data_IF_350706460722
#
_entry.id   IF_350706460722
#
_cell.length_a   1.000
_cell.length_b   1.000
_cell.length_c   1.000
_cell.angle_alpha   90.00
_cell.angle_beta   90.00
_cell.angle_gamma   90.00
#
_symmetry.space_group_name_H-M   'P 1'
#
loop_
_entity.id
_entity.type
_entity.pdbx_description
1 polymer ?
#
# COMPACT_ATOMS: atom_id res chain seq x y z
N UNK A 1 9.04 13.13 3.22
CA UNK A 1 9.77 14.42 2.54
C UNK A 1 8.96 13.98 0.89
N UNK A 2 9.01 13.05 0.44
CA UNK A 2 8.70 12.59 -0.92
C UNK A 2 7.15 12.51 -0.86
N UNK A 3 6.94 11.32 -0.45
CA UNK A 3 5.80 10.83 -0.55
C UNK A 3 4.87 11.76 0.17
N UNK A 4 5.00 12.70 1.51
CA UNK A 4 3.88 13.45 1.89
C UNK A 4 3.61 14.51 1.39
N UNK A 5 4.92 15.11 0.87
CA UNK A 5 4.20 16.31 0.03
C UNK A 5 3.44 15.71 -1.52
N UNK A 6 3.64 14.54 -1.91
CA UNK A 6 2.51 13.41 -2.97
C UNK A 6 1.13 13.50 -2.68
N UNK A 7 1.10 12.74 -1.41
CA UNK A 7 -0.36 12.74 -0.82
C UNK A 7 -1.00 13.74 0.07
N UNK A 8 -0.68 15.06 -0.05
CA UNK A 8 -0.90 16.41 0.10
C UNK A 8 -2.00 17.26 -0.62
N UNK A 9 -0.75 16.91 -2.06
CA UNK A 9 -1.50 17.34 -2.97
C UNK A 9 -2.90 16.24 -4.07
N UNK A 10 -2.76 15.08 -3.46
CA UNK A 10 -2.97 13.88 -4.16
C UNK A 10 -4.40 13.32 -2.89
N UNK A 11 -4.55 14.03 -2.23
CA UNK A 11 -5.35 13.52 -1.09
C UNK A 11 -6.53 12.01 -0.74
N UNK A 12 -6.59 12.07 -2.19
CA UNK A 12 -7.85 10.81 -2.57
C UNK A 12 -7.38 9.58 -2.65
N UNK A 13 -5.74 9.82 -2.65
CA UNK A 13 -5.02 8.30 -3.40
C UNK A 13 -4.38 7.84 -1.89
N UNK A 14 -4.35 6.32 -2.03
CA UNK A 14 -3.54 5.50 -1.43
C UNK A 14 -1.80 5.43 -2.04
N UNK A 15 -1.17 5.50 -1.55
CA UNK A 15 0.70 5.17 -2.01
C UNK A 15 1.05 3.84 -1.43
N UNK A 16 1.54 2.89 -1.94
CA UNK A 16 1.84 1.26 -1.41
C UNK A 16 3.57 1.58 -1.42
N UNK A 17 4.01 1.61 -0.10
CA UNK A 17 5.35 1.42 -0.40
C UNK A 17 5.96 -0.26 -0.34
N UNK A 18 6.17 -0.75 -1.64
CA UNK A 18 6.36 -1.69 -1.72
C UNK A 18 8.03 -2.35 -1.31
N UNK A 19 9.12 -3.07 -0.76
CA UNK A 19 9.89 -3.14 -0.31
C UNK A 19 10.83 -4.17 -1.27
N UNK A 20 12.22 -4.13 -1.81
CA UNK A 20 12.48 -4.77 -2.50
C UNK A 20 12.28 -6.73 -2.56
N UNK A 21 12.26 -7.21 -3.57
CA UNK A 21 12.08 -8.76 -3.19
C UNK A 21 9.95 -8.86 -2.68
N UNK A 22 9.29 -7.76 -2.90
CA UNK A 22 8.17 -7.89 -2.90
C UNK A 22 7.07 -7.45 -4.23
N UNK A 23 6.15 -8.03 -4.15
CA UNK A 23 5.27 -7.87 -5.04
C UNK A 23 3.37 -7.85 -4.72
N UNK A 24 2.47 -6.86 -5.48
CA UNK A 24 0.95 -6.81 -5.54
C UNK A 24 0.54 -7.85 -6.03
N UNK A 25 -0.03 -9.16 -6.61
CA UNK A 25 -0.54 -9.81 -7.16
C UNK A 25 -1.95 -9.71 -6.97
N UNK A 26 -2.68 -9.57 -8.49
CA UNK A 26 -4.33 -9.43 -8.36
C UNK A 26 -4.54 -10.82 -9.06
N UNK A 27 -5.10 -11.34 -8.75
CA UNK A 27 -5.79 -12.51 -9.12
C UNK A 27 -6.99 -13.07 -8.38
N UNK A 28 -7.95 -13.28 -9.83
CA UNK A 28 -9.28 -13.30 -9.22
C UNK A 28 -10.43 -12.33 -8.57
N UNK A 29 -9.62 -11.00 -8.91
CA UNK A 29 -10.31 -9.91 -7.93
C UNK A 29 -9.42 -10.17 -6.10
N UNK A 30 -8.87 -10.96 -5.98
CA UNK A 30 -8.28 -10.63 -4.76
C UNK A 30 -6.92 -10.25 -5.05
N UNK A 31 -6.24 -8.75 -4.26
CA UNK A 31 -5.36 -8.56 -4.65
C UNK A 31 -4.15 -8.80 -2.97
N UNK A 32 -3.38 -9.33 -3.03
CA UNK A 32 -2.11 -10.10 -1.89
C UNK A 32 -1.17 -9.44 -2.40
N UNK A 33 -0.22 -9.26 -0.89
CA UNK A 33 1.54 -9.02 -1.12
C UNK A 33 2.10 -9.56 -1.51
N UNK A 34 2.84 -10.28 -1.94
CA UNK A 34 3.86 -11.53 -2.04
C UNK A 34 5.42 -10.78 -1.32
N UNK A 35 5.76 -11.91 -1.08
CA UNK A 35 7.27 -11.40 -0.31
C UNK A 35 6.92 -11.43 0.97
N UNK A 36 8.44 -11.65 1.66
CA UNK A 36 8.75 -11.74 3.33
C UNK A 36 8.41 -10.65 3.85
N UNK A 37 8.28 -9.58 3.27
CA UNK A 37 8.23 -8.20 3.87
C UNK A 37 7.28 -7.27 3.79
N UNK A 38 6.94 -6.41 4.86
CA UNK A 38 5.49 -5.88 4.87
C UNK A 38 5.70 -5.04 4.02
N UNK A 39 4.39 -4.15 3.61
CA UNK A 39 4.47 -3.15 3.02
C UNK A 39 4.31 -1.92 3.41
N UNK A 40 4.07 -0.96 3.35
CA UNK A 40 4.18 0.70 3.67
C UNK A 40 3.21 1.39 3.48
N UNK A 41 1.48 1.72 3.71
CA UNK A 41 0.58 2.16 3.76
C UNK A 41 0.67 3.72 3.72
N UNK A 42 0.63 5.05 2.51
CA UNK A 42 0.43 5.92 2.98
C UNK A 42 -0.52 6.27 2.32
N UNK A 43 -1.58 7.43 3.47
CA UNK A 43 -3.05 8.56 3.04
C UNK A 43 -2.78 9.25 3.82
N UNK A 44 -3.19 10.56 2.76
CA UNK A 44 -3.39 11.72 3.37
C UNK A 44 -4.10 11.53 5.29
N UNK A 45 -3.53 12.28 6.21
CA UNK A 45 -4.23 12.49 7.31
C UNK A 45 -4.45 11.29 8.01
N UNK A 46 -3.47 10.29 7.77
CA UNK A 46 -3.14 8.99 8.07
C UNK A 46 -1.94 8.91 8.17
N UNK A 47 -1.46 8.40 9.89
CA UNK A 47 -0.11 7.95 9.59
C UNK A 47 0.28 6.43 9.37
N UNK A 48 1.64 6.61 8.80
CA UNK A 48 2.01 5.26 7.98
C UNK A 48 2.10 4.09 8.66
N UNK A 49 0.94 2.85 8.03
CA UNK A 49 1.20 1.77 8.91
C UNK A 49 1.14 0.57 7.86
N UNK A 50 1.83 -0.40 8.58
CA UNK A 50 2.93 -1.78 8.07
C UNK A 50 1.32 -2.82 7.74
N UNK A 51 1.54 -3.31 6.36
CA UNK A 51 0.50 -5.01 6.10
C UNK A 51 1.66 -5.63 5.75
N UNK A 52 1.45 -7.09 6.50
CA UNK A 52 1.92 -8.36 5.97
C UNK A 52 1.29 -8.54 4.95
N UNK A 53 1.73 -9.91 4.30
CA UNK A 53 0.63 -10.69 3.72
C UNK A 53 -0.46 -11.60 4.27
N UNK A 54 -0.70 -11.34 5.27
CA UNK A 54 -1.76 -12.17 5.74
C UNK A 54 -2.83 -10.84 6.40
N UNK A 55 -2.44 -9.34 5.72
CA UNK A 55 -3.64 -8.37 5.89
C UNK A 55 -4.11 -7.96 4.10
N UNK A 56 -5.41 -7.51 4.38
CA UNK A 56 -6.17 -7.25 3.32
C UNK A 56 -5.21 -6.41 2.21
N UNK A 57 -5.40 -6.53 1.21
CA UNK A 57 -4.85 -5.04 0.32
C UNK A 57 -6.48 -5.20 -0.67
N UNK A 58 -7.49 -5.30 -0.39
CA UNK A 58 -8.86 -5.40 -1.30
C UNK A 58 -9.16 -3.77 -1.37
N UNK A 59 -9.45 -3.24 -0.28
CA UNK A 59 -9.08 -1.68 0.00
C UNK A 59 -8.73 -0.56 -1.25
N UNK A 60 -7.51 -0.81 -1.82
CA UNK A 60 -6.91 -0.52 -2.93
C UNK A 60 -7.22 -0.66 -4.30
N UNK A 61 -8.79 -1.29 -4.46
CA UNK A 61 -9.15 -1.83 -5.87
C UNK A 61 -10.62 -0.69 -5.72
N UNK A 62 -11.28 0.03 -4.60
CA UNK A 62 -12.79 0.47 -4.66
C UNK A 62 -12.14 1.84 -5.17
#
# INVERSE_FOLDING_TARGET
MRINEFIEVNRDLFVVGLREGTMLLLEDKELVLVGERNARIFKFGQEPRELSHEDDFNFLLS
#
